data_IF_787463183012
#
_entry.id   IF_787463183012
#
_cell.length_a   1.000
_cell.length_b   1.000
_cell.length_c   1.000
_cell.angle_alpha   90.00
_cell.angle_beta   90.00
_cell.angle_gamma   90.00
#
_symmetry.space_group_name_H-M   'P 1'
#
loop_
_entity.id
_entity.type
_entity.pdbx_description
1 polymer ?
#
# COMPACT_ATOMS: atom_id res chain seq x y z
N UNK A 1 -0.85 -40.69 -47.39
CA UNK A 1 -1.01 -40.37 -48.18
C UNK A 1 -0.57 -39.28 -48.44
N UNK A 2 -0.01 -38.19 -48.81
CA UNK A 2 0.36 -37.62 -49.97
C UNK A 2 -0.25 -35.98 -50.03
N UNK A 3 0.62 -34.78 -49.90
CA UNK A 3 2.02 -34.53 -50.42
C UNK A 3 1.63 -33.42 -50.39
N UNK A 4 2.74 -32.28 -50.05
CA UNK A 4 3.69 -31.22 -51.24
C UNK A 4 3.32 -30.22 -51.05
N UNK A 5 4.42 -29.32 -50.67
CA UNK A 5 5.32 -28.40 -51.40
C UNK A 5 4.78 -26.88 -52.28
N UNK A 6 5.23 -25.74 -52.24
CA UNK A 6 5.98 -25.28 -52.42
C UNK A 6 5.86 -23.97 -52.87
N UNK A 7 6.98 -23.20 -51.93
CA UNK A 7 8.06 -22.67 -52.43
C UNK A 7 7.28 -21.44 -53.65
N UNK A 8 7.44 -20.36 -53.94
CA UNK A 8 8.93 -19.91 -53.65
C UNK A 8 8.87 -18.06 -53.87
N UNK A 9 10.10 -17.62 -53.34
CA UNK A 9 10.76 -16.58 -54.13
C UNK A 9 10.06 -15.45 -54.45
N UNK A 10 10.17 -14.42 -54.44
CA UNK A 10 11.37 -13.35 -54.81
C UNK A 10 12.01 -11.60 -54.04
N UNK A 11 13.26 -11.61 -54.26
CA UNK A 11 13.93 -10.24 -54.24
C UNK A 11 12.95 -9.60 -55.02
N UNK A 12 13.41 -8.11 -54.50
CA UNK A 12 13.66 -7.35 -55.61
C UNK A 12 14.55 -5.91 -54.61
N UNK A 13 15.61 -5.51 -55.32
CA UNK A 13 16.61 -4.66 -54.71
C UNK A 13 16.34 -3.38 -55.43
N UNK A 14 16.42 -2.72 -55.05
CA UNK A 14 16.56 -0.79 -55.37
C UNK A 14 17.53 -0.05 -54.81
N UNK A 15 18.41 0.47 -54.38
CA UNK A 15 19.09 0.78 -54.70
C UNK A 15 19.12 2.30 -55.20
N UNK A 16 19.43 3.38 -54.22
CA UNK A 16 20.35 4.76 -54.71
C UNK A 16 19.25 5.86 -54.24
N UNK A 17 20.18 6.66 -53.32
CA UNK A 17 20.55 8.28 -54.57
C UNK A 17 21.38 9.00 -53.23
N UNK A 18 22.38 8.97 -53.46
CA UNK A 18 23.04 9.86 -52.44
C UNK A 18 23.22 11.29 -53.18
N UNK A 19 22.15 12.52 -52.05
CA UNK A 19 22.84 13.60 -52.49
C UNK A 19 23.38 14.61 -51.70
N UNK A 20 24.82 14.84 -51.93
CA UNK A 20 25.80 15.59 -51.64
C UNK A 20 24.55 17.22 -51.68
N UNK A 21 25.01 17.57 -50.90
CA UNK A 21 24.64 19.31 -50.86
C UNK A 21 25.79 19.86 -49.82
N UNK A 22 26.28 20.73 -50.44
CA UNK A 22 27.39 21.48 -50.36
C UNK A 22 27.64 22.44 -48.86
N UNK A 23 28.46 22.65 -48.59
CA UNK A 23 29.44 23.40 -47.38
C UNK A 23 29.17 24.81 -48.14
N UNK A 24 29.20 25.42 -47.09
CA UNK A 24 28.82 27.36 -46.99
C UNK A 24 28.95 27.39 -45.74
N UNK A 25 30.63 27.55 -45.56
CA UNK A 25 31.18 28.38 -44.17
C UNK A 25 30.37 29.78 -44.42
N UNK A 26 29.88 30.19 -43.29
CA UNK A 26 29.95 31.65 -43.29
C UNK A 26 30.27 31.90 -41.48
N UNK A 27 31.26 32.56 -41.10
CA UNK A 27 31.75 32.61 -39.51
C UNK A 27 30.42 33.49 -39.03
N UNK A 28 30.43 33.93 -37.97
CA UNK A 28 29.57 35.07 -36.94
C UNK A 28 30.05 34.57 -35.55
N UNK A 29 30.94 35.72 -35.07
CA UNK A 29 31.40 35.77 -33.26
C UNK A 29 30.88 34.86 -32.55
N UNK A 30 31.26 34.38 -31.59
CA UNK A 30 31.19 33.99 -30.47
C UNK A 30 30.74 35.31 -29.34
N UNK A 31 29.31 34.68 -29.08
CA UNK A 31 29.27 35.62 -27.64
C UNK A 31 29.56 34.43 -26.72
N UNK A 32 29.77 34.77 -25.77
CA UNK A 32 29.86 33.68 -24.11
C UNK A 32 28.45 33.14 -23.60
N UNK A 33 28.11 32.53 -23.54
CA UNK A 33 26.67 32.01 -22.72
C UNK A 33 27.09 32.45 -21.16
N UNK A 34 26.57 33.84 -20.86
CA UNK A 34 26.24 33.55 -19.24
C UNK A 34 26.00 32.59 -18.51
N UNK A 35 26.45 32.72 -17.85
CA UNK A 35 26.03 31.45 -16.47
C UNK A 35 24.94 31.56 -15.89
N UNK A 36 24.16 30.60 -16.29
CA UNK A 36 22.34 30.52 -15.86
C UNK A 36 22.75 29.32 -14.65
N UNK A 37 22.50 30.24 -13.56
CA UNK A 37 22.48 29.93 -12.17
C UNK A 37 21.11 28.29 -12.38
N UNK A 38 21.58 27.29 -12.76
CA UNK A 38 20.43 26.17 -12.45
C UNK A 38 20.28 26.32 -10.79
N UNK A 39 18.96 27.00 -10.44
CA UNK A 39 18.41 26.79 -9.19
C UNK A 39 17.85 24.96 -9.41
N UNK A 40 18.49 24.49 -8.31
CA UNK A 40 18.15 23.31 -8.05
C UNK A 40 17.31 23.06 -7.31
N UNK A 41 15.84 22.85 -8.37
CA UNK A 41 14.28 22.49 -7.64
C UNK A 41 14.49 21.24 -6.76
N UNK A 42 15.27 21.34 -5.17
CA UNK A 42 15.25 20.35 -4.59
C UNK A 42 13.68 20.28 -4.37
N UNK A 43 13.00 19.43 -5.13
CA UNK A 43 11.62 18.95 -4.50
C UNK A 43 11.60 18.28 -3.07
N UNK A 44 11.33 19.14 -2.33
CA UNK A 44 11.05 18.61 -0.66
C UNK A 44 9.77 17.82 -0.68
N UNK A 45 9.09 16.54 -0.50
CA UNK A 45 8.64 15.51 -0.43
C UNK A 45 7.49 17.08 0.84
N UNK A 46 6.67 17.35 -0.17
CA UNK A 46 5.58 17.92 1.03
C UNK A 46 4.57 16.45 1.42
N UNK A 47 4.98 16.63 3.01
CA UNK A 47 4.46 16.13 3.71
C UNK A 47 3.46 16.69 4.19
N UNK A 48 2.15 16.93 3.46
CA UNK A 48 0.81 17.04 4.18
C UNK A 48 1.05 17.17 5.63
N UNK A 49 0.42 17.78 5.72
CA UNK A 49 0.55 17.98 7.84
C UNK A 49 -0.61 16.44 8.25
N UNK A 50 -0.02 15.80 8.31
CA UNK A 50 -0.80 14.74 9.43
C UNK A 50 -1.34 15.15 10.24
N UNK A 51 -2.80 15.37 9.93
CA UNK A 51 -3.65 16.00 10.58
C UNK A 51 -3.52 14.96 12.25
N UNK A 52 -2.90 15.33 13.19
CA UNK A 52 -3.10 14.93 14.81
C UNK A 52 -4.30 14.31 15.13
N UNK A 53 -4.98 13.29 14.55
CA UNK A 53 -6.40 13.03 15.28
C UNK A 53 -6.25 12.92 16.65
N UNK A 54 -7.02 13.47 17.52
CA UNK A 54 -7.10 13.83 18.92
C UNK A 54 -7.32 12.76 19.34
N UNK A 55 -6.32 12.42 19.98
CA UNK A 55 -6.35 10.95 20.96
C UNK A 55 -7.22 11.30 21.79
N UNK A 56 -8.11 10.25 21.52
CA UNK A 56 -9.49 9.92 22.48
C UNK A 56 -8.89 9.47 23.88
N UNK A 57 -9.13 9.98 25.24
CA UNK A 57 -8.33 9.52 26.30
C UNK A 57 -9.20 7.75 26.85
N UNK A 58 -10.63 7.75 26.45
CA UNK A 58 -11.10 7.11 26.64
C UNK A 58 -11.28 5.82 25.38
N UNK A 59 -10.22 5.57 24.63
CA UNK A 59 -10.86 4.85 23.29
C UNK A 59 -10.03 2.88 24.51
N UNK A 60 -10.93 2.40 25.02
CA UNK A 60 -10.60 1.32 25.54
C UNK A 60 -10.91 0.08 24.60
N UNK A 61 -9.94 -0.90 24.38
CA UNK A 61 -10.31 -1.51 23.51
C UNK A 61 -9.97 -2.91 24.22
N UNK A 62 -10.71 -3.55 24.36
CA UNK A 62 -10.63 -5.35 25.51
C UNK A 62 -9.88 -6.52 24.16
N UNK A 63 -8.93 -7.35 25.01
CA UNK A 63 -8.67 -8.03 24.36
C UNK A 63 -9.53 -9.15 23.17
N UNK A 64 -10.92 -9.18 24.45
CA UNK A 64 -11.66 -9.65 23.33
C UNK A 64 -12.36 -9.09 22.07
N UNK A 65 -12.02 -7.81 21.95
CA UNK A 65 -12.69 -7.16 20.62
C UNK A 65 -11.62 -6.92 19.73
N UNK A 66 -10.10 -7.05 20.08
CA UNK A 66 -9.15 -7.18 19.63
C UNK A 66 -8.86 -8.96 18.63
N UNK A 67 -9.84 -9.93 19.14
CA UNK A 67 -9.65 -10.94 18.93
C UNK A 67 -11.24 -11.26 17.48
N UNK A 68 -12.15 -10.50 18.36
CA UNK A 68 -13.42 -10.09 17.23
C UNK A 68 -12.75 -9.48 15.98
N UNK A 69 -12.01 -8.43 15.86
CA UNK A 69 -11.03 -8.00 15.20
C UNK A 69 -10.22 -8.82 13.62
N UNK A 70 -9.46 -9.27 14.54
CA UNK A 70 -8.92 -10.25 14.11
C UNK A 70 -9.05 -10.87 13.05
N UNK A 71 -10.05 -11.77 14.05
CA UNK A 71 -11.07 -13.15 13.31
C UNK A 71 -12.12 -12.83 12.32
N UNK A 72 -12.34 -11.92 11.95
CA UNK A 72 -13.24 -11.00 11.17
C UNK A 72 -12.68 -10.39 10.24
N UNK A 73 -11.24 -10.20 10.26
CA UNK A 73 -10.75 -9.66 9.44
C UNK A 73 -9.96 -10.63 8.78
N UNK A 74 -9.43 -11.67 9.57
CA UNK A 74 -8.86 -13.02 8.72
C UNK A 74 -10.02 -13.49 7.53
N UNK A 75 -11.34 -13.63 8.14
CA UNK A 75 -11.88 -14.46 7.66
C UNK A 75 -12.66 -13.94 6.40
N UNK A 76 -12.78 -12.57 6.49
CA UNK A 76 -13.27 -11.56 4.92
C UNK A 76 -11.85 -11.56 4.06
N UNK A 77 -10.86 -11.74 4.24
CA UNK A 77 -9.64 -11.55 3.47
C UNK A 77 -9.28 -12.95 3.29
N UNK A 78 -9.96 -13.92 4.03
CA UNK A 78 -9.55 -15.37 3.47
C UNK A 78 -10.63 -16.09 2.34
N UNK A 79 -11.87 -15.11 2.29
CA UNK A 79 -13.13 -15.01 1.45
C UNK A 79 -12.59 -14.43 0.34
N UNK A 80 -11.33 -13.60 -0.02
CA UNK A 80 -10.92 -13.08 -1.04
C UNK A 80 -12.08 -11.71 -1.27
N UNK A 81 -12.49 -10.98 0.01
CA UNK A 81 -13.16 -9.22 0.10
C UNK A 81 -11.54 -8.68 0.26
N UNK A 82 -11.92 -7.52 -0.43
CA UNK A 82 -11.28 -6.33 -0.19
C UNK A 82 -10.96 -5.80 1.10
N UNK A 83 -9.80 -5.70 1.45
CA UNK A 83 -9.24 -5.02 2.56
C UNK A 83 -10.22 -3.84 2.99
N UNK A 84 -10.51 -3.10 2.24
CA UNK A 84 -11.34 -1.47 2.49
C UNK A 84 -12.87 -1.99 2.39
N UNK A 85 -13.33 -2.80 1.82
CA UNK A 85 -14.66 -3.13 2.31
C UNK A 85 -14.62 -4.51 3.53
N UNK A 86 -14.12 -5.15 3.41
CA UNK A 86 -13.63 -5.53 4.98
C UNK A 86 -13.72 -5.00 6.29
N UNK A 87 -12.64 -3.68 6.21
CA UNK A 87 -12.45 -2.69 6.90
C UNK A 87 -14.25 -2.00 7.18
N UNK A 88 -14.85 -1.66 6.67
CA UNK A 88 -15.97 -1.16 6.54
C UNK A 88 -17.41 -2.07 7.01
N UNK A 89 -17.28 -3.58 6.55
CA UNK A 89 -17.94 -4.21 7.30
C UNK A 89 -17.80 -4.11 8.88
N UNK A 90 -16.53 -4.65 9.66
CA UNK A 90 -15.78 -4.46 10.68
C UNK A 90 -16.33 -3.46 11.36
N UNK A 91 -16.17 -2.03 10.73
CA UNK A 91 -16.99 -0.85 10.89
C UNK A 91 -18.47 -0.79 11.61
N UNK A 92 -18.86 -1.36 10.88
CA UNK A 92 -20.50 -1.36 10.81
C UNK A 92 -21.31 -2.17 12.22
N UNK A 93 -20.03 -3.21 12.48
CA UNK A 93 -20.64 -3.92 13.55
C UNK A 93 -20.31 -3.33 14.61
N UNK A 94 -19.21 -2.54 14.66
CA UNK A 94 -19.12 -1.48 15.80
C UNK A 94 -20.07 -0.54 16.39
N UNK A 95 -20.23 -1.07 18.09
CA UNK A 95 -21.49 -0.14 18.28
C UNK A 95 -20.87 1.36 18.72
N UNK A 96 -19.48 1.00 19.55
CA UNK A 96 -19.15 2.64 20.03
C UNK A 96 -18.86 3.89 18.87
N UNK A 97 -19.81 4.92 18.84
CA UNK A 97 -19.38 6.29 17.97
C UNK A 97 -17.82 6.74 18.14
N UNK A 98 -16.89 6.55 19.68
CA UNK A 98 -15.53 6.24 19.14
C UNK A 98 -14.49 5.47 18.47
N UNK A 99 -15.24 4.24 18.64
CA UNK A 99 -14.51 2.95 17.79
C UNK A 99 -14.87 2.82 16.12
N UNK A 100 -16.32 3.83 15.75
CA UNK A 100 -16.28 4.13 14.48
C UNK A 100 -15.40 5.55 13.95
N UNK A 101 -15.47 6.42 14.40
CA UNK A 101 -14.32 7.36 14.22
C UNK A 101 -12.95 7.25 14.26
N UNK A 102 -12.04 5.85 15.17
CA UNK A 102 -11.10 5.41 14.86
C UNK A 102 -11.10 4.66 13.67
N UNK A 103 -12.37 3.70 13.17
CA UNK A 103 -12.13 2.79 12.18
C UNK A 103 -11.93 3.84 10.89
N UNK A 104 -13.00 4.70 10.88
CA UNK A 104 -13.08 5.74 9.63
C UNK A 104 -11.78 6.68 9.37
N UNK A 105 -10.98 6.39 10.16
CA UNK A 105 -9.44 6.77 10.00
C UNK A 105 -8.54 5.98 9.81
N UNK A 106 -8.55 4.66 10.16
CA UNK A 106 -7.74 3.57 9.10
C UNK A 106 -8.57 3.79 7.92
N UNK A 107 -9.91 3.67 7.90
CA UNK A 107 -10.32 3.46 6.32
C UNK A 107 -9.85 4.57 5.62
N UNK A 108 -9.50 5.52 6.10
CA UNK A 108 -9.50 7.11 5.16
C UNK A 108 -7.72 6.84 4.51
N UNK A 109 -6.96 6.56 6.09
CA UNK A 109 -5.44 5.97 5.59
C UNK A 109 -5.39 5.18 4.52
N UNK A 110 -5.67 3.58 4.45
CA UNK A 110 -6.01 3.00 3.58
C UNK A 110 -6.37 3.26 2.45
N UNK A 111 -7.49 4.16 2.19
CA UNK A 111 -7.75 4.43 0.99
C UNK A 111 -6.69 5.44 0.44
N UNK A 112 -6.03 6.12 0.93
CA UNK A 112 -4.88 6.98 0.68
C UNK A 112 -3.95 6.23 0.67
N UNK A 113 -3.97 4.60 0.36
CA UNK A 113 -2.72 3.79 0.14
C UNK A 113 -1.41 3.50 1.05
N UNK A 114 -2.04 4.35 2.47
CA UNK A 114 -1.14 3.31 3.42
C UNK A 114 -1.50 2.03 3.94
N UNK A 115 -0.37 1.38 4.26
CA UNK A 115 -0.50 0.38 5.04
C UNK A 115 -1.69 0.09 6.01
N UNK A 116 -2.11 -0.98 6.31
CA UNK A 116 -2.92 -1.19 7.27
C UNK A 116 -1.78 -1.02 9.01
N UNK A 117 -1.05 -1.97 8.96
CA UNK A 117 -0.29 -1.86 10.63
C UNK A 117 0.32 -0.52 10.45
N UNK A 118 0.60 0.64 9.44
CA UNK A 118 1.05 2.03 9.82
C UNK A 118 -0.20 2.50 10.08
N UNK A 119 -1.39 2.20 10.25
CA UNK A 119 -2.58 2.89 9.98
C UNK A 119 -3.03 2.54 11.71
N UNK A 120 -2.93 1.35 11.90
CA UNK A 120 -3.16 1.09 13.36
C UNK A 120 -2.10 1.12 13.96
N UNK A 121 -0.81 1.39 13.84
CA UNK A 121 -0.04 2.09 14.62
C UNK A 121 -0.42 3.83 15.31
N UNK A 122 -1.11 4.11 14.77
CA UNK A 122 -1.83 5.91 14.94
C UNK A 122 -2.38 5.29 16.29
N UNK A 123 -2.94 3.76 16.30
CA UNK A 123 -4.29 3.84 17.39
C UNK A 123 -3.12 2.25 18.56
N UNK A 124 -2.03 2.55 18.44
CA UNK A 124 -1.01 1.59 19.51
C UNK A 124 -1.46 1.05 20.46
N UNK A 125 -2.44 1.91 21.73
CA UNK A 125 -2.87 1.79 22.58
C UNK A 125 -3.89 0.74 22.71
N UNK A 126 -4.95 0.92 21.45
CA UNK A 126 -6.16 -0.01 21.14
C UNK A 126 -5.13 -1.63 20.64
N UNK A 127 -4.35 -1.53 19.60
CA UNK A 127 -4.07 -2.46 19.03
C UNK A 127 -2.72 -3.35 19.47
N UNK A 128 -2.08 -2.91 20.14
CA UNK A 128 -0.70 -3.11 20.83
C UNK A 128 0.38 -3.42 19.38
N UNK A 129 1.59 -3.44 20.15
CA UNK A 129 2.53 -3.28 19.41
C UNK A 129 2.96 -4.68 18.72
N UNK A 130 2.31 -6.32 19.25
CA UNK A 130 2.38 -7.46 18.76
C UNK A 130 2.00 -7.45 17.38
N UNK A 131 0.17 -7.25 17.89
CA UNK A 131 -0.64 -7.15 16.85
C UNK A 131 -0.24 -6.05 15.41
N UNK A 132 0.25 -5.01 15.91
CA UNK A 132 0.32 -4.27 14.79
C UNK A 132 1.81 -4.76 14.34
N UNK A 133 2.81 -5.29 14.65
CA UNK A 133 3.56 -6.00 13.82
C UNK A 133 3.57 -7.00 13.12
N UNK A 134 2.48 -8.15 13.43
CA UNK A 134 1.91 -9.09 12.71
C UNK A 134 1.70 -8.84 11.42
N UNK A 135 0.82 -7.48 11.82
CA UNK A 135 -0.09 -7.39 10.73
C UNK A 135 0.89 -6.63 9.43
N UNK A 136 2.03 -6.27 10.18
CA UNK A 136 3.21 -5.27 8.89
C UNK A 136 4.05 -6.66 8.50
N UNK A 137 4.12 -7.50 9.08
CA UNK A 137 5.06 -8.51 8.67
C UNK A 137 3.97 -9.25 7.61
N UNK A 138 2.41 -9.64 7.37
CA UNK A 138 1.62 -9.98 6.59
C UNK A 138 1.42 -9.29 5.31
N UNK A 139 1.56 -7.97 5.45
CA UNK A 139 1.16 -7.44 4.80
C UNK A 139 2.75 -6.75 3.69
N UNK A 140 3.92 -7.04 4.20
CA UNK A 140 5.21 -6.97 3.44
C UNK A 140 5.62 -8.14 2.62
N UNK A 141 4.84 -9.57 3.61
CA UNK A 141 5.21 -10.31 2.82
C UNK A 141 3.97 -11.17 1.71
N UNK A 142 2.66 -10.34 1.34
CA UNK A 142 1.68 -10.81 0.95
C UNK A 142 0.89 -11.59 2.01
N UNK A 143 1.28 -11.96 2.83
CA UNK A 143 0.43 -13.61 3.86
C UNK A 143 -0.04 -12.92 4.75
N UNK A 144 -1.30 -11.80 4.00
CA UNK A 144 -2.12 -11.16 5.89
C UNK A 144 -2.90 -11.94 6.09
N UNK A 145 -3.48 -13.03 5.51
CA UNK A 145 -4.64 -13.84 5.84
C UNK A 145 -4.06 -14.91 6.23
N UNK A 146 -2.84 -15.58 6.74
CA UNK A 146 -2.43 -16.04 8.03
C UNK A 146 -1.77 -15.65 8.48
N UNK A 147 -0.94 -14.47 8.37
CA UNK A 147 -0.82 -13.54 9.74
C UNK A 147 -1.91 -13.37 10.68
N UNK A 148 -2.99 -12.96 10.01
CA UNK A 148 -4.10 -12.37 10.57
C UNK A 148 -5.14 -13.70 11.34
N UNK A 149 -4.95 -14.96 11.05
CA UNK A 149 -5.58 -16.26 11.70
C UNK A 149 -4.33 -16.14 12.84
N UNK A 150 -2.88 -16.11 12.50
CA UNK A 150 -2.16 -16.58 14.12
C UNK A 150 -2.11 -14.94 15.08
N UNK A 151 -2.57 -14.10 14.58
CA UNK A 151 -2.81 -13.13 15.56
C UNK A 151 -4.33 -13.36 16.35
N UNK A 152 -5.21 -14.27 15.43
CA UNK A 152 -6.66 -14.46 16.29
C UNK A 152 -5.92 -15.43 17.08
N UNK A 153 -5.37 -16.46 16.91
CA UNK A 153 -4.82 -18.25 17.76
C UNK A 153 -4.33 -17.29 19.09
N UNK A 154 -3.35 -16.43 18.71
CA UNK A 154 -2.63 -15.58 20.07
C UNK A 154 -3.22 -14.82 20.93
N UNK A 155 -4.64 -14.13 20.15
CA UNK A 155 -5.19 -13.14 21.07
C UNK A 155 -5.93 -13.83 21.96
N UNK A 156 -6.79 -15.31 21.52
CA UNK A 156 -7.19 -15.76 22.19
C UNK A 156 -6.58 -16.28 23.39
N UNK A 157 -5.35 -17.13 23.05
CA UNK A 157 -4.89 -17.82 24.33
C UNK A 157 -4.45 -16.83 25.23
N UNK A 158 -4.43 -15.07 25.08
CA UNK A 158 -4.14 -14.24 25.58
C UNK A 158 -5.32 -14.21 26.67
N UNK A 159 -6.44 -13.92 26.03
CA UNK A 159 -8.22 -14.01 26.57
C UNK A 159 -7.99 -14.96 27.67
N UNK A 160 -8.01 -16.64 27.55
CA UNK A 160 -8.14 -17.39 28.16
C UNK A 160 -7.49 -17.01 29.17
N UNK A 161 -5.83 -17.39 29.33
CA UNK A 161 -5.09 -16.57 30.33
C UNK A 161 -5.34 -15.72 31.61
N UNK A 162 -5.91 -14.69 30.66
CA UNK A 162 -6.59 -13.57 31.80
C UNK A 162 -7.70 -13.95 32.10
N UNK A 163 -8.72 -14.81 31.45
CA UNK A 163 -9.75 -15.18 32.32
C UNK A 163 -9.76 -16.32 33.51
N UNK A 164 -8.11 -17.09 33.03
CA UNK A 164 -8.09 -17.88 34.49
C UNK A 164 -7.30 -16.98 35.33
N UNK A 165 -6.92 -16.02 35.21
CA UNK A 165 -6.05 -15.15 36.40
C UNK A 165 -6.99 -14.51 37.27
N UNK A 166 -8.31 -14.00 36.71
CA UNK A 166 -8.90 -13.11 37.50
C UNK A 166 -10.38 -13.95 38.19
N UNK A 167 -10.21 -15.67 38.35
CA UNK A 167 -11.12 -16.34 38.69
C UNK A 167 -10.50 -16.48 40.03
#
# INVERSE_FOLDING_TARGET
>A
MSKKESKEKSSKKEKGERRKVSFSRKGKKEKKPKKEKQKEVSARPTSAPRRAVKKSPFLRYSVAEQVFFAKRLSFLIHASVPMLDSLHIVQRQTKSKAKKKMFDAIINDVTNGQFLASSLGRFNKVFGDFAINIIRTGETSGTLDESLVYLEEELEKKQKLKRKVFV
#
